data_IF_732263848361
#
_entry.id   IF_732263848361
#
_cell.length_a   1.000
_cell.length_b   1.000
_cell.length_c   1.000
_cell.angle_alpha   90.00
_cell.angle_beta   90.00
_cell.angle_gamma   90.00
#
_symmetry.space_group_name_H-M   'P 1'
#
loop_
_entity.id
_entity.type
_entity.pdbx_description
1 polymer ?
#
# COMPACT_ATOMS: atom_id res chain seq x y z
N UNK A 1 -17.25 21.13 -12.77
CA UNK A 1 -16.73 19.25 -13.34
C UNK A 1 -16.51 19.08 -12.25
N UNK A 2 -17.37 17.65 -11.60
CA UNK A 2 -16.93 17.00 -10.27
C UNK A 2 -15.65 16.20 -11.05
N UNK A 3 -14.72 17.01 -9.60
CA UNK A 3 -13.77 16.48 -9.39
C UNK A 3 -13.44 14.90 -9.00
N UNK A 4 -12.78 14.09 -9.66
CA UNK A 4 -13.38 12.86 -8.58
C UNK A 4 -12.12 12.81 -8.00
N UNK A 5 -12.24 11.86 -6.07
CA UNK A 5 -11.76 11.53 -5.44
C UNK A 5 -11.22 10.19 -5.19
N UNK A 6 -9.83 10.46 -4.98
CA UNK A 6 -9.89 8.56 -4.60
C UNK A 6 -8.87 8.62 -3.30
N UNK A 7 -8.78 7.50 -2.44
CA UNK A 7 -8.28 7.15 -1.39
C UNK A 7 -7.54 6.05 -1.14
N UNK A 8 -6.31 6.17 -1.11
CA UNK A 8 -5.28 4.99 -1.28
C UNK A 8 -5.04 5.02 0.27
N UNK A 9 -5.33 3.11 0.47
CA UNK A 9 -5.04 3.08 2.10
C UNK A 9 -4.26 1.83 1.73
N UNK A 10 -3.17 1.92 2.95
CA UNK A 10 -1.83 1.76 2.94
C UNK A 10 -1.57 1.39 4.65
N UNK A 11 -0.89 0.37 5.07
CA UNK A 11 0.01 -0.34 6.04
C UNK A 11 0.86 0.50 6.39
N UNK A 12 1.80 1.64 5.81
CA UNK A 12 3.09 1.96 5.97
C UNK A 12 3.96 2.76 5.28
N UNK A 13 4.42 3.47 5.80
CA UNK A 13 5.35 4.82 4.84
C UNK A 13 6.23 3.83 3.93
N UNK A 14 5.60 3.88 2.09
CA UNK A 14 6.38 3.59 1.13
C UNK A 14 5.31 2.97 0.21
N UNK A 15 4.35 2.10 0.90
CA UNK A 15 3.56 1.00 0.35
C UNK A 15 2.50 2.44 -0.56
N UNK A 16 2.20 3.13 -0.42
CA UNK A 16 1.62 4.02 -1.60
C UNK A 16 2.66 4.55 -2.54
N UNK A 17 3.34 4.08 -3.18
CA UNK A 17 4.49 4.67 -4.01
C UNK A 17 4.69 2.75 -4.63
N UNK A 18 4.68 1.93 -3.85
CA UNK A 18 5.05 0.31 -4.21
C UNK A 18 3.98 0.25 -5.02
N UNK A 19 2.63 0.15 -4.26
CA UNK A 19 1.64 -0.42 -4.91
C UNK A 19 0.67 -0.31 -6.24
N UNK A 20 0.71 1.65 -5.61
CA UNK A 20 -0.08 2.02 -6.82
C UNK A 20 0.63 3.60 -6.84
N UNK A 21 2.07 3.64 -7.08
CA UNK A 21 2.20 5.73 -6.74
C UNK A 21 2.26 5.92 -8.35
N UNK A 22 2.42 5.11 -9.54
CA UNK A 22 2.14 5.43 -10.40
C UNK A 22 0.38 6.00 -11.33
N UNK A 23 -0.27 5.38 -10.67
CA UNK A 23 -1.81 5.63 -10.36
C UNK A 23 -1.70 6.53 -9.86
N UNK A 24 -1.67 7.02 -8.70
CA UNK A 24 -1.84 7.88 -8.11
C UNK A 24 -1.25 9.24 -8.44
N UNK A 25 0.00 9.27 -8.99
CA UNK A 25 0.39 10.32 -9.55
C UNK A 25 -0.64 11.20 -11.02
N UNK A 26 -0.65 9.69 -12.01
CA UNK A 26 -1.45 10.09 -12.72
C UNK A 26 -2.65 10.71 -13.01
N UNK A 27 -3.55 10.14 -12.00
CA UNK A 27 -4.86 10.69 -11.50
C UNK A 27 -4.34 11.92 -10.83
N UNK A 28 -3.74 12.25 -9.86
CA UNK A 28 -3.43 13.93 -9.84
C UNK A 28 -3.10 14.98 -10.34
N UNK A 29 -2.48 14.06 -11.51
CA UNK A 29 -1.89 14.49 -12.94
C UNK A 29 -3.24 15.60 -13.62
N UNK A 30 -4.21 14.30 -13.78
CA UNK A 30 -5.79 14.27 -14.08
C UNK A 30 -6.41 15.39 -13.23
N UNK A 31 -5.81 15.88 -12.21
CA UNK A 31 -6.97 16.94 -11.65
C UNK A 31 -7.67 16.31 -10.53
N UNK A 32 -7.80 14.65 -10.34
CA UNK A 32 -8.20 13.90 -9.30
C UNK A 32 -7.33 14.86 -7.58
N UNK A 33 -8.79 14.74 -6.58
CA UNK A 33 -8.15 15.01 -5.42
C UNK A 33 -7.51 13.25 -4.87
N UNK A 34 -6.32 13.20 -4.58
CA UNK A 34 -5.44 11.86 -4.02
C UNK A 34 -5.61 12.02 -2.89
N UNK A 35 -6.27 11.29 -1.90
CA UNK A 35 -6.09 10.98 -0.23
C UNK A 35 -5.26 10.01 0.11
N UNK A 36 -4.35 9.84 0.90
CA UNK A 36 -3.30 8.82 2.20
C UNK A 36 -4.02 8.56 2.99
N UNK A 37 -4.52 7.35 3.22
CA UNK A 37 -4.38 6.40 4.92
C UNK A 37 -3.55 5.64 4.85
N UNK A 38 -2.47 5.85 6.00
CA UNK A 38 -1.45 5.17 6.37
C UNK A 38 -1.56 5.11 7.55
N UNK A 39 -1.86 3.30 7.86
CA UNK A 39 -2.21 2.81 9.43
C UNK A 39 -1.03 3.08 10.63
N UNK A 40 -0.09 2.73 10.18
CA UNK A 40 1.37 2.69 10.96
C UNK A 40 2.24 3.83 10.79
N UNK A 41 3.52 3.66 10.92
CA UNK A 41 4.10 4.99 11.28
C UNK A 41 5.75 4.34 10.63
N UNK A 42 5.17 2.28 10.77
CA UNK A 42 6.98 1.88 9.88
C UNK A 42 8.30 2.08 11.16
N UNK A 43 7.46 2.38 12.42
CA UNK A 43 8.57 2.33 13.20
C UNK A 43 9.52 1.38 13.28
N UNK A 44 9.07 -0.21 13.45
CA UNK A 44 9.76 -1.11 13.51
C UNK A 44 10.52 -1.99 11.88
N UNK A 45 10.48 -0.93 11.25
CA UNK A 45 11.00 -0.93 9.54
C UNK A 45 12.62 -1.16 9.82
N UNK A 46 13.60 -1.31 9.05
CA UNK A 46 14.85 -1.74 8.73
C UNK A 46 15.58 -0.09 9.39
N UNK A 47 16.21 -0.16 10.31
CA UNK A 47 17.41 0.99 10.79
C UNK A 47 17.55 0.81 12.03
N UNK A 48 18.60 1.61 13.28
CA UNK A 48 19.17 1.71 14.10
C UNK A 48 17.68 2.16 15.32
N UNK A 49 17.05 2.10 16.28
CA UNK A 49 16.12 2.76 16.93
C UNK A 49 14.81 2.78 15.87
N UNK A 50 14.14 3.96 16.99
CA UNK A 50 12.89 4.24 15.87
C UNK A 50 12.85 5.14 15.04
N UNK A 51 12.62 4.75 13.97
CA UNK A 51 12.64 5.39 13.05
C UNK A 51 11.59 6.36 11.86
N UNK A 52 10.13 6.17 12.68
CA UNK A 52 9.56 6.91 12.43
C UNK A 52 9.38 8.10 11.74
N UNK A 53 9.82 9.00 12.31
CA UNK A 53 10.12 10.43 11.94
C UNK A 53 10.59 10.33 10.82
N UNK A 54 11.86 9.79 10.53
CA UNK A 54 12.48 9.35 9.13
C UNK A 54 11.44 9.16 7.97
N UNK A 55 10.76 8.28 8.50
CA UNK A 55 9.69 7.30 7.80
C UNK A 55 8.75 8.20 7.02
N UNK A 56 7.87 8.95 8.48
CA UNK A 56 6.73 10.34 8.28
C UNK A 56 7.55 11.38 6.83
N UNK A 57 8.84 11.60 7.08
CA UNK A 57 9.65 12.71 6.49
C UNK A 57 9.70 12.08 4.92
N UNK A 58 9.82 10.91 4.50
CA UNK A 58 10.17 10.46 3.70
C UNK A 58 8.77 10.21 2.70
N UNK A 59 7.83 9.30 3.56
CA UNK A 59 6.18 9.69 3.31
C UNK A 59 5.60 10.81 2.49
N UNK A 60 5.99 12.04 3.32
CA UNK A 60 5.97 13.22 3.07
C UNK A 60 6.60 13.82 1.50
N UNK A 61 7.45 13.37 1.57
CA UNK A 61 8.24 13.62 0.27
C UNK A 61 7.66 13.40 -0.66
N UNK A 62 7.24 11.79 -0.57
CA UNK A 62 6.76 11.06 -1.89
C UNK A 62 5.42 11.40 -1.77
N UNK A 63 4.98 11.71 -0.85
CA UNK A 63 3.52 12.21 -1.06
C UNK A 63 3.30 13.45 -2.14
N UNK A 64 4.77 14.36 -1.46
CA UNK A 64 4.63 15.85 -2.62
C UNK A 64 4.62 15.39 -4.29
N UNK A 65 5.54 14.62 -4.40
CA UNK A 65 6.16 14.17 -5.77
C UNK A 65 4.75 13.52 -6.59
N UNK A 66 3.83 12.77 -6.17
CA UNK A 66 2.88 11.92 -6.12
C UNK A 66 1.66 12.73 -6.71
N UNK A 67 1.59 13.96 -6.24
CA UNK A 67 0.64 15.13 -5.92
C UNK A 67 -0.90 14.46 -5.08
N UNK A 68 0.07 13.55 -4.36
CA UNK A 68 -1.14 13.48 -2.70
C UNK A 68 -1.68 14.69 -2.32
N UNK A 69 -2.91 14.94 -2.07
CA UNK A 69 -3.68 16.37 -1.70
C UNK A 69 -3.87 16.57 -0.01
N UNK A 70 -3.71 15.07 0.60
CA UNK A 70 -4.20 14.76 2.01
C UNK A 70 -3.15 13.51 2.31
N UNK A 71 -2.51 13.67 3.08
CA UNK A 71 -1.86 12.20 3.96
C UNK A 71 -2.31 12.08 5.49
N UNK A 72 -3.08 11.59 5.90
CA UNK A 72 -3.04 10.78 7.22
C UNK A 72 -2.16 9.85 7.67
N UNK A 73 -1.47 9.79 8.67
CA UNK A 73 -0.86 8.95 9.40
C UNK A 73 -1.30 8.08 10.47
N UNK A 74 -1.92 7.17 10.66
CA UNK A 74 -2.00 6.51 12.42
C UNK A 74 -0.95 6.19 13.08
N UNK A 75 -1.15 5.66 14.36
CA UNK A 75 -0.64 5.32 15.15
C UNK A 75 -0.56 4.09 15.69
N UNK A 76 -1.03 3.06 14.59
CA UNK A 76 -1.32 1.87 15.19
C UNK A 76 0.25 1.45 14.94
N UNK A 77 1.09 0.33 15.90
CA UNK A 77 1.49 -0.35 16.39
C UNK A 77 2.08 -1.34 14.79
N UNK A 78 3.64 -1.03 14.59
CA UNK A 78 3.71 -1.59 12.95
C UNK A 78 4.34 -3.07 13.37
N UNK A 79 3.44 -4.21 11.92
CA UNK A 79 4.16 -5.27 12.02
C UNK A 79 2.88 -6.33 13.25
N UNK A 80 1.89 -5.32 13.60
CA UNK A 80 0.73 -5.71 14.54
C UNK A 80 -0.75 -5.71 14.21
N UNK A 81 -0.81 -4.85 13.11
CA UNK A 81 -1.66 -4.94 12.80
C UNK A 81 -3.03 -6.18 12.91
N UNK A 82 -2.54 -7.47 12.35
CA UNK A 82 -3.34 -8.20 12.62
C UNK A 82 -3.71 -8.81 13.97
N UNK A 83 -3.28 -8.08 14.93
CA UNK A 83 -3.47 -8.57 16.28
C UNK A 83 -4.51 -7.30 16.89
N UNK A 84 -4.60 -6.02 16.24
CA UNK A 84 -5.62 -4.89 16.75
C UNK A 84 -7.02 -5.94 16.54
N UNK A 85 -7.57 -5.44 17.39
CA UNK A 85 -9.13 -5.67 17.31
C UNK A 85 -9.70 -4.89 15.98
N UNK A 86 -10.18 -5.79 14.63
CA UNK A 86 -10.56 -5.25 13.48
C UNK A 86 -11.61 -4.28 13.01
N UNK A 87 -12.43 -4.15 14.63
CA UNK A 87 -13.60 -3.02 14.71
C UNK A 87 -12.59 -1.29 14.43
N UNK A 88 -11.65 -1.23 15.47
CA UNK A 88 -11.04 -0.60 15.61
C UNK A 88 -10.58 0.02 14.31
N UNK A 89 -9.78 -0.52 13.76
CA UNK A 89 -8.99 -0.47 12.34
C UNK A 89 -10.20 0.10 11.30
N UNK A 90 -11.29 -0.84 11.15
CA UNK A 90 -12.53 -1.05 10.32
C UNK A 90 -12.89 0.84 10.81
N UNK A 91 -13.41 1.17 12.09
CA UNK A 91 -13.94 2.57 12.37
C UNK A 91 -13.07 3.71 12.23
N UNK A 92 -11.59 3.47 12.06
CA UNK A 92 -10.65 4.66 11.80
C UNK A 92 -10.72 4.42 10.03
N UNK A 93 -10.92 3.50 9.37
CA UNK A 93 -11.10 3.32 7.82
C UNK A 93 -12.50 4.35 7.33
N UNK A 94 -13.83 4.06 8.32
CA UNK A 94 -14.68 4.27 7.91
C UNK A 94 -14.36 6.44 8.51
N UNK A 95 -13.81 6.36 9.30
CA UNK A 95 -13.33 7.93 9.42
C UNK A 95 -12.94 8.75 8.63
N UNK A 96 -11.65 7.78 7.80
CA UNK A 96 -10.65 8.49 6.59
C UNK A 96 -12.03 8.63 5.54
N UNK A 97 -13.07 7.00 5.18
CA UNK A 97 -13.92 8.18 4.28
C UNK A 97 -14.94 8.74 4.30
N UNK A 98 -15.40 8.96 5.22
CA UNK A 98 -16.26 10.12 5.93
C UNK A 98 -15.75 11.33 5.72
N UNK A 99 -14.14 11.33 6.26
CA UNK A 99 -13.67 12.73 6.27
C UNK A 99 -13.45 13.19 4.38
N UNK A 100 -12.57 12.10 3.75
CA UNK A 100 -12.46 12.08 2.08
C UNK A 100 -13.11 12.28 1.01
N UNK A 101 -14.81 11.04 1.89
CA UNK A 101 -15.80 11.29 0.50
C UNK A 101 -15.28 11.08 -0.68
N UNK A 102 -14.44 9.71 -0.75
CA UNK A 102 -13.70 9.13 -1.98
C UNK A 102 -14.73 8.59 -2.60
N UNK A 103 -14.60 8.84 -4.19
CA UNK A 103 -15.35 8.03 -5.32
C UNK A 103 -14.79 6.61 -5.41
N UNK A 104 -13.83 6.66 -5.44
CA UNK A 104 -12.43 5.36 -5.21
C UNK A 104 -11.80 4.99 -3.95
N UNK A 105 -11.46 4.08 -3.80
CA UNK A 105 -10.54 3.69 -2.99
C UNK A 105 -9.87 2.48 -3.20
N UNK A 106 -8.64 2.47 -2.81
CA UNK A 106 -7.73 1.63 -3.60
C UNK A 106 -6.69 0.85 -1.98
N UNK A 107 -6.71 -0.24 -2.28
CA UNK A 107 -5.77 -0.83 -0.93
C UNK A 107 -5.03 -1.83 -1.76
N UNK A 108 -4.87 -3.04 -1.05
CA UNK A 108 -4.46 -4.30 -1.03
C UNK A 108 -5.28 -5.46 -1.25
N UNK A 109 -4.54 -6.28 -1.90
CA UNK A 109 -5.30 -7.50 -2.52
C UNK A 109 -5.53 -8.17 -1.59
N UNK A 110 -5.84 -9.41 -1.36
CA UNK A 110 -6.59 -10.61 -0.21
C UNK A 110 -4.97 -11.23 0.30
N UNK A 111 -4.20 -11.28 -0.72
CA UNK A 111 -2.46 -11.38 -0.24
C UNK A 111 -1.74 -10.69 0.25
N UNK A 112 -2.21 -9.66 0.22
CA UNK A 112 -1.27 -8.50 1.13
C UNK A 112 -0.37 -8.16 0.13
N UNK A 113 -0.24 -8.15 -1.53
CA UNK A 113 0.71 -8.27 -2.19
C UNK A 113 2.03 -8.96 -2.96
N UNK A 114 2.43 -9.53 -0.91
CA UNK A 114 4.01 -10.73 -0.85
C UNK A 114 3.76 -11.37 0.51
N UNK A 115 2.50 -11.43 0.74
CA UNK A 115 1.97 -12.09 2.42
C UNK A 115 2.34 -11.43 3.57
N UNK A 116 2.83 -9.94 3.29
CA UNK A 116 2.86 -9.27 4.47
C UNK A 116 1.28 -8.95 5.57
N UNK A 117 1.24 -9.77 6.60
CA UNK A 117 0.20 -9.67 7.68
C UNK A 117 -0.57 -8.56 7.64
N UNK A 118 0.77 -6.90 8.44
CA UNK A 118 -0.29 -6.55 8.04
C UNK A 118 -1.02 -6.29 6.68
N UNK A 119 -0.58 -6.27 5.18
CA UNK A 119 -1.18 -5.83 3.99
C UNK A 119 -2.80 -6.65 4.09
N UNK A 120 -2.52 -7.73 4.32
CA UNK A 120 -3.65 -8.87 4.61
C UNK A 120 -4.96 -8.30 5.37
N UNK A 121 -4.01 -7.63 6.88
CA UNK A 121 -5.20 -6.90 7.95
C UNK A 121 -5.77 -5.94 7.26
N UNK A 122 -5.05 -5.08 6.63
CA UNK A 122 -5.40 -3.90 5.76
C UNK A 122 -6.78 -3.73 4.68
N UNK A 123 -6.44 -4.82 4.09
CA UNK A 123 -7.31 -5.82 3.29
C UNK A 123 -8.73 -6.11 3.49
N UNK A 124 -8.62 -7.01 4.36
CA UNK A 124 -9.71 -7.54 5.55
C UNK A 124 -10.72 -5.85 5.81
N UNK A 125 -9.90 -5.01 6.35
CA UNK A 125 -10.74 -4.23 7.04
C UNK A 125 -11.36 -3.53 6.43
N UNK A 126 -10.33 -2.93 5.59
CA UNK A 126 -10.75 -1.68 4.03
C UNK A 126 -11.87 -2.82 3.46
N UNK A 127 -12.18 -3.74 3.02
CA UNK A 127 -12.90 -4.33 2.38
C UNK A 127 -14.51 -4.69 3.44
N UNK A 128 -14.25 -4.95 5.17
CA UNK A 128 -15.20 -4.83 5.52
C UNK A 128 -16.09 -3.37 5.87
N UNK A 129 -14.98 -2.64 6.44
CA UNK A 129 -15.47 -1.15 6.70
C UNK A 129 -16.43 -0.43 4.70
N UNK A 130 -15.79 -0.75 3.84
CA UNK A 130 -16.62 -0.61 2.67
C UNK A 130 -18.22 -1.46 2.92
N UNK A 131 -17.99 -2.65 3.00
CA UNK A 131 -19.32 -3.54 2.94
C UNK A 131 -20.33 -3.23 3.84
N UNK A 132 -19.80 -2.78 5.19
CA UNK A 132 -20.73 -1.67 6.30
C UNK A 132 -20.93 -0.54 6.08
N UNK A 133 -20.45 0.22 4.96
CA UNK A 133 -21.16 1.54 4.63
C UNK A 133 -22.11 2.03 4.39
N UNK A 134 -23.08 2.67 4.15
CA UNK A 134 -24.02 3.08 3.72
C UNK A 134 -24.19 3.71 2.56
N UNK A 135 -24.65 3.75 1.72
CA UNK A 135 -24.97 4.13 0.50
C UNK A 135 -25.08 5.55 -0.23
N UNK A 136 -24.19 5.72 -0.75
CA UNK A 136 -23.34 5.67 -1.93
C UNK A 136 -21.75 5.18 -1.38
N UNK A 137 -21.68 3.87 -1.46
CA UNK A 137 -20.38 3.58 -1.15
C UNK A 137 -19.63 3.70 -2.29
N UNK A 138 -18.15 3.84 -2.35
CA UNK A 138 -16.81 4.36 -2.54
C UNK A 138 -16.90 3.12 -3.72
N UNK A 139 -16.37 2.97 -5.20
CA UNK A 139 -15.83 2.03 -5.83
C UNK A 139 -14.31 1.43 -5.22
N UNK A 140 -14.02 -0.06 -4.34
CA UNK A 140 -13.55 -0.42 -4.02
C UNK A 140 -12.30 -1.67 -4.98
N UNK A 141 -10.94 -0.80 -5.39
CA UNK A 141 -10.13 -1.56 -6.07
C UNK A 141 -8.94 -2.18 -5.40
N UNK A 142 -8.59 -3.66 -5.53
CA UNK A 142 -7.42 -3.88 -4.88
C UNK A 142 -5.77 -3.65 -6.15
N UNK A 143 -4.95 -3.26 -5.28
CA UNK A 143 -3.71 -3.52 -6.36
C UNK A 143 -3.29 -4.70 -5.84
N UNK A 144 -2.69 -5.60 -7.19
CA UNK A 144 -2.31 -7.00 -6.97
C UNK A 144 -0.91 -6.82 -7.51
N UNK A 145 -0.04 -8.39 -7.85
CA UNK A 145 0.95 -8.23 -8.06
C UNK A 145 0.69 -9.57 -9.73
N UNK A 146 1.28 -8.82 -10.62
CA UNK A 146 0.99 -9.82 -11.77
C UNK A 146 1.73 -11.08 -11.62
N UNK A 147 1.34 -12.22 -11.97
CA UNK A 147 2.28 -13.68 -11.77
C UNK A 147 3.48 -12.93 -12.73
N UNK A 148 4.35 -13.43 -12.04
CA UNK A 148 5.77 -13.59 -12.31
C UNK A 148 6.90 -11.97 -12.25
N UNK A 149 5.87 -11.00 -11.58
CA UNK A 149 6.32 -9.76 -11.67
C UNK A 149 8.15 -9.62 -10.89
N UNK A 150 7.39 -10.48 -9.29
CA UNK A 150 8.37 -10.72 -8.51
C UNK A 150 9.96 -11.49 -9.29
N UNK A 151 9.10 -12.40 -9.78
CA UNK A 151 10.68 -13.24 -10.59
C UNK A 151 11.37 -12.22 -11.63
N UNK A 152 10.82 -11.42 -12.48
CA UNK A 152 11.30 -10.52 -13.47
C UNK A 152 12.31 -9.35 -12.45
N UNK A 153 11.26 -8.98 -11.81
CA UNK A 153 12.39 -7.73 -10.85
C UNK A 153 13.58 -8.48 -10.19
N UNK A 154 13.13 -10.04 -9.61
CA UNK A 154 14.83 -10.27 -8.81
C UNK A 154 15.35 -10.45 -9.98
N UNK A 155 15.09 -11.01 -11.12
CA UNK A 155 16.08 -11.19 -12.26
C UNK A 155 16.90 -10.45 -12.51
N UNK A 156 16.14 -9.22 -13.03
CA UNK A 156 16.46 -7.79 -13.36
C UNK A 156 17.43 -7.20 -12.09
N UNK A 157 16.94 -7.25 -11.19
CA UNK A 157 17.92 -6.73 -9.80
C UNK A 157 19.45 -7.60 -9.95
N UNK A 158 19.24 -8.94 -9.89
CA UNK A 158 20.86 -9.40 -10.27
C UNK A 158 21.47 -9.25 -10.52
N UNK A 159 21.18 -8.84 -12.62
CA UNK A 159 21.81 -8.37 -13.41
C UNK A 159 22.14 -7.36 -13.29
N UNK A 160 21.80 -6.31 -12.68
CA UNK A 160 22.53 -4.88 -12.16
C UNK A 160 23.48 -4.98 -11.10
N UNK A 161 23.11 -5.78 -9.97
CA UNK A 161 24.08 -6.03 -9.40
C UNK A 161 25.72 -6.91 -9.35
N UNK A 162 25.14 -7.85 -10.48
CA UNK A 162 26.42 -8.29 -11.28
C UNK A 162 27.65 -7.57 -11.71
N UNK A 163 26.77 -6.41 -12.25
CA UNK A 163 27.46 -5.30 -12.69
C UNK A 163 28.26 -4.47 -12.04
N UNK A 164 27.93 -4.49 -10.41
CA UNK A 164 28.80 -3.73 -9.52
C UNK A 164 29.29 -4.89 -8.42
N UNK A 165 30.04 -6.16 -9.00
CA UNK A 165 30.45 -7.38 -8.58
C UNK A 165 29.87 -7.69 -6.98
N UNK A 166 28.19 -7.09 -7.04
CA UNK A 166 28.09 -7.29 -5.64
C UNK A 166 26.84 -8.47 -6.24
N UNK A 167 26.79 -9.57 -4.95
CA UNK A 167 25.40 -10.59 -5.20
C UNK A 167 24.04 -10.14 -4.62
N UNK A 168 23.13 -10.51 -4.71
CA UNK A 168 21.71 -10.27 -4.18
C UNK A 168 21.71 -10.84 -2.88
N UNK A 169 21.14 -10.38 -1.81
CA UNK A 169 20.96 -10.80 -0.72
C UNK A 169 20.07 -12.37 -0.96
N UNK A 170 20.27 -13.11 0.26
CA UNK A 170 18.73 -14.15 -0.25
C UNK A 170 18.03 -13.54 -0.14
N UNK A 171 17.10 -13.80 -1.50
CA UNK A 171 15.53 -13.31 -1.42
C UNK A 171 14.73 -13.75 0.17
N UNK A 172 14.96 -14.45 0.55
CA UNK A 172 14.09 -14.65 2.09
C UNK A 172 14.87 -13.70 3.05
N UNK A 173 15.63 -12.88 2.67
CA UNK A 173 16.43 -11.92 3.64
C UNK A 173 15.47 -10.62 3.69
N UNK A 174 15.41 -10.75 2.56
CA UNK A 174 15.12 -9.39 1.83
C UNK A 174 13.17 -9.18 2.38
N UNK A 175 12.45 -9.87 2.00
CA UNK A 175 11.04 -10.05 1.90
C UNK A 175 10.05 -11.39 2.72
N UNK A 176 11.22 -12.18 3.06
CA UNK A 176 10.97 -13.62 3.57
C UNK A 176 10.50 -14.35 2.31
N UNK A 177 10.43 -13.78 1.07
CA UNK A 177 10.08 -14.41 -0.02
C UNK A 177 10.65 -15.38 -0.61
N UNK A 178 10.08 -16.98 -0.17
CA UNK A 178 11.26 -18.25 -0.72
C UNK A 178 11.14 -18.66 -1.93
N UNK A 179 9.67 -18.60 -3.07
CA UNK A 179 9.80 -18.46 -4.32
C UNK A 179 8.76 -17.39 -4.87
N UNK A 180 9.95 -16.53 -5.73
CA UNK A 180 9.06 -15.53 -6.35
C UNK A 180 8.13 -16.08 -7.51
N UNK A 181 7.71 -16.95 -7.38
CA UNK A 181 6.59 -17.47 -8.60
C UNK A 181 5.40 -17.52 -7.87
N UNK A 182 5.33 -18.01 -5.97
CA UNK A 182 4.38 -17.81 -5.11
C UNK A 182 3.29 -16.90 -5.43
N UNK A 183 3.72 -15.91 -5.78
CA UNK A 183 3.41 -14.70 -5.48
C UNK A 183 2.98 -13.89 -6.93
N UNK A 184 1.65 -13.74 -6.82
CA UNK A 184 0.92 -12.88 -7.87
C UNK A 184 -0.10 -13.78 -8.53
N UNK A 185 -1.30 -12.58 -9.00
CA UNK A 185 -2.37 -13.34 -9.93
C UNK A 185 -2.12 -13.10 -11.47
N UNK A 186 -2.74 -13.86 -12.28
CA UNK A 186 -3.04 -13.74 -13.57
C UNK A 186 -3.77 -12.68 -13.81
N UNK A 187 -3.05 -11.87 -14.17
CA UNK A 187 -4.04 -10.47 -14.86
C UNK A 187 -4.74 -10.73 -15.72
N UNK A 188 -6.10 -9.86 -15.44
CA UNK A 188 -7.32 -10.31 -16.53
C UNK A 188 -7.40 -10.25 -17.96
N UNK A 189 -6.93 -11.03 -18.85
CA UNK A 189 -7.20 -10.22 -19.72
C UNK A 189 -7.97 -9.45 -20.32
N UNK A 190 -6.98 -8.44 -20.80
CA UNK A 190 -8.30 -6.92 -21.33
C UNK A 190 -9.49 -7.48 -22.17
N UNK A 191 -10.52 -7.19 -21.95
CA UNK A 191 -11.67 -6.97 -22.28
C UNK A 191 -11.47 -6.23 -23.83
#
# INVERSE_FOLDING_TARGET
>A
MNQHSLLAITAHPDDESILCGGLLASCSAQGATVNLLCLTQGEHGQGAGDISVCRRAELKAAADILGISSTTVLTHEDGMLPWIDSGIICADIIKAVHRYSPDVIITFDEDGMYGHPDHIAVHHCTTNAIRLHREPAPALYYGTTPSHAMRTLTDYVAKQLARTNRTLPNPTDILGITDPDAWGHAAPQPT
#
